data_IF_110823018522
#
_entry.id   IF_110823018522
#
_cell.length_a   1.000
_cell.length_b   1.000
_cell.length_c   1.000
_cell.angle_alpha   90.00
_cell.angle_beta   90.00
_cell.angle_gamma   90.00
#
_symmetry.space_group_name_H-M   'P 1'
#
loop_
_entity.id
_entity.type
_entity.pdbx_description
1 polymer ?
#
# COMPACT_ATOMS: atom_id res chain seq x y z
N UNK A 1 -36.44 29.72 -65.19
CA UNK A 1 -35.33 30.26 -64.22
C UNK A 1 -35.04 29.88 -63.09
N UNK A 2 -34.52 28.47 -62.87
CA UNK A 2 -34.57 27.43 -62.03
C UNK A 2 -33.34 27.63 -61.20
N UNK A 3 -33.14 28.06 -60.05
CA UNK A 3 -32.09 28.24 -58.86
C UNK A 3 -31.64 26.75 -58.34
N UNK A 4 -31.01 26.45 -58.99
CA UNK A 4 -30.38 24.87 -57.69
C UNK A 4 -29.53 25.49 -57.14
N UNK A 5 -29.63 25.27 -55.80
CA UNK A 5 -28.83 25.32 -54.66
C UNK A 5 -27.98 23.63 -54.77
N UNK A 6 -26.48 23.75 -54.56
CA UNK A 6 -25.40 22.86 -54.47
C UNK A 6 -25.56 22.33 -52.90
N UNK A 7 -25.22 21.00 -52.66
CA UNK A 7 -25.67 20.06 -51.72
C UNK A 7 -24.44 20.19 -50.74
N UNK A 8 -25.39 20.30 -49.37
CA UNK A 8 -24.31 20.39 -47.99
C UNK A 8 -23.35 19.07 -48.14
N UNK A 9 -21.98 19.56 -47.95
CA UNK A 9 -21.62 18.51 -47.26
C UNK A 9 -21.68 18.06 -45.63
N UNK A 10 -21.54 17.09 -45.69
CA UNK A 10 -21.71 16.23 -44.35
C UNK A 10 -20.64 16.34 -43.14
N UNK A 11 -20.92 17.20 -42.25
CA UNK A 11 -20.19 17.69 -40.85
C UNK A 11 -19.15 16.35 -40.43
N UNK A 12 -17.92 16.57 -40.64
CA UNK A 12 -17.03 15.64 -39.92
C UNK A 12 -17.19 15.78 -38.70
N UNK A 13 -17.27 14.34 -37.89
CA UNK A 13 -17.65 14.37 -36.71
C UNK A 13 -16.27 14.38 -36.17
N UNK A 14 -16.33 15.59 -34.97
CA UNK A 14 -14.89 15.65 -34.07
C UNK A 14 -14.97 14.70 -33.47
N UNK A 15 -14.05 13.83 -33.30
CA UNK A 15 -13.71 12.92 -31.96
C UNK A 15 -13.12 13.88 -30.57
N UNK A 16 -13.98 13.00 -29.31
CA UNK A 16 -13.46 14.12 -28.44
C UNK A 16 -12.27 13.54 -28.16
N UNK A 17 -10.96 14.15 -28.20
CA UNK A 17 -9.58 13.69 -27.96
C UNK A 17 -10.00 13.79 -26.76
N UNK A 18 -9.67 12.75 -25.81
CA UNK A 18 -9.36 12.03 -24.99
C UNK A 18 -7.83 12.92 -23.85
N UNK A 19 -8.59 13.46 -23.00
CA UNK A 19 -8.07 14.90 -22.15
C UNK A 19 -7.30 13.79 -20.97
N UNK A 20 -5.79 13.42 -21.17
CA UNK A 20 -5.29 12.96 -20.14
C UNK A 20 -5.88 14.24 -18.96
N UNK A 21 -6.56 13.86 -18.06
CA UNK A 21 -6.79 14.59 -16.81
C UNK A 21 -4.98 14.52 -16.16
N UNK A 22 -4.18 15.20 -16.52
CA UNK A 22 -2.76 15.30 -15.38
C UNK A 22 -3.36 15.78 -14.53
N UNK A 23 -3.50 15.81 -13.34
CA UNK A 23 -3.72 16.88 -12.08
C UNK A 23 -2.48 17.21 -12.24
N UNK A 24 -2.13 18.39 -12.23
CA UNK A 24 -1.35 19.31 -12.17
C UNK A 24 -1.21 20.15 -10.75
N UNK A 25 -0.89 20.06 -9.88
CA UNK A 25 -0.83 20.49 -8.85
C UNK A 25 0.07 21.22 -8.54
N UNK A 26 -0.06 22.34 -9.35
CA UNK A 26 0.79 23.50 -9.40
C UNK A 26 -0.11 24.36 -8.18
N UNK A 27 -0.29 24.44 -6.91
CA UNK A 27 -0.02 25.61 -6.28
C UNK A 27 1.06 25.89 -5.81
N UNK A 28 1.17 27.44 -5.50
CA UNK A 28 2.31 28.32 -5.55
C UNK A 28 2.53 27.96 -3.81
N UNK A 29 2.41 26.73 -3.41
CA UNK A 29 2.80 26.60 -1.36
C UNK A 29 3.77 25.24 -1.67
N UNK A 30 4.96 25.52 -0.64
CA UNK A 30 5.81 24.78 -0.18
C UNK A 30 5.44 23.03 -0.38
N UNK A 31 6.70 22.69 -1.61
CA UNK A 31 6.84 21.52 -1.71
C UNK A 31 6.58 20.51 -0.55
N UNK A 32 5.74 19.95 0.08
CA UNK A 32 5.33 18.78 1.00
C UNK A 32 5.84 17.91 0.93
N UNK A 33 7.41 17.57 1.36
CA UNK A 33 8.02 16.30 1.79
C UNK A 33 7.00 15.49 2.45
N UNK A 34 6.58 14.38 1.86
CA UNK A 34 6.33 13.25 2.66
C UNK A 34 7.30 12.21 2.96
N UNK A 35 7.16 12.09 5.22
CA UNK A 35 8.20 11.67 5.34
C UNK A 35 7.43 9.98 5.55
N UNK A 36 7.73 8.95 5.00
CA UNK A 36 7.35 7.41 5.02
C UNK A 36 8.59 7.05 6.12
N UNK A 37 8.08 6.35 7.06
CA UNK A 37 8.40 5.41 8.08
C UNK A 37 8.39 3.77 7.33
N UNK A 38 9.62 3.35 7.47
CA UNK A 38 9.97 2.17 6.87
C UNK A 38 10.15 1.03 8.38
N UNK A 39 9.57 0.21 8.57
CA UNK A 39 9.35 -0.59 9.83
C UNK A 39 10.93 -1.49 9.90
N UNK A 40 11.63 -1.53 10.73
CA UNK A 40 12.84 -2.24 10.22
C UNK A 40 13.21 -3.20 11.52
N UNK A 41 12.29 -4.21 11.84
CA UNK A 41 12.72 -5.40 12.42
C UNK A 41 13.22 -6.41 11.65
N UNK A 42 12.64 -6.39 10.96
CA UNK A 42 13.31 -7.32 9.87
C UNK A 42 12.80 -7.44 8.45
N UNK A 43 13.35 -8.21 7.66
CA UNK A 43 13.02 -8.26 6.28
C UNK A 43 14.00 -7.09 4.59
N UNK A 44 12.93 -7.42 4.10
CA UNK A 44 13.62 -7.15 2.56
C UNK A 44 13.29 -5.65 2.72
N UNK A 45 14.35 -4.81 3.37
CA UNK A 45 13.85 -3.25 3.23
C UNK A 45 14.08 -2.08 1.89
N UNK A 46 15.58 -3.13 1.25
CA UNK A 46 15.74 -2.06 0.22
C UNK A 46 14.63 -2.33 -1.12
N UNK A 47 14.39 -3.52 -1.39
CA UNK A 47 13.08 -3.61 -2.08
C UNK A 47 11.83 -2.41 -1.79
N UNK A 48 11.69 -2.21 -0.84
CA UNK A 48 10.55 -1.38 -0.41
C UNK A 48 11.40 0.25 -1.01
N UNK A 49 12.44 0.66 -0.44
CA UNK A 49 13.19 1.72 -0.63
C UNK A 49 13.07 2.26 -2.15
N UNK A 50 13.40 0.91 -2.88
CA UNK A 50 13.28 1.74 -4.16
C UNK A 50 12.31 1.67 -4.96
N UNK A 51 11.29 0.55 -4.67
CA UNK A 51 10.02 0.83 -5.02
C UNK A 51 8.95 2.27 -4.50
N UNK A 52 9.55 2.80 -3.30
CA UNK A 52 8.88 3.70 -2.94
C UNK A 52 9.79 5.21 -3.56
N UNK A 53 11.10 5.05 -3.86
CA UNK A 53 11.45 6.27 -4.86
C UNK A 53 10.73 6.15 -6.27
N UNK A 54 11.04 5.13 -6.70
CA UNK A 54 10.51 5.62 -8.23
C UNK A 54 9.26 5.08 -7.88
N UNK A 55 7.65 4.66 -6.78
CA UNK A 55 6.92 5.35 -7.34
C UNK A 55 6.52 7.10 -6.65
N UNK A 56 7.88 7.73 -6.32
CA UNK A 56 8.02 8.60 -6.28
C UNK A 56 7.59 10.28 -7.08
N UNK A 57 8.96 9.46 -7.93
CA UNK A 57 9.29 9.81 -8.93
C UNK A 57 7.97 10.02 -10.18
N UNK A 58 7.19 8.32 -9.91
CA UNK A 58 6.19 8.59 -10.79
C UNK A 58 4.83 9.43 -10.68
N UNK A 59 5.10 9.83 -9.51
CA UNK A 59 3.83 10.99 -9.06
C UNK A 59 4.46 12.30 -8.82
N UNK A 60 5.53 12.93 -8.78
CA UNK A 60 5.94 13.80 -8.39
C UNK A 60 5.89 14.23 -7.46
N UNK A 61 6.18 13.50 -6.35
CA UNK A 61 6.43 13.75 -4.93
C UNK A 61 7.30 13.59 -4.13
N UNK A 62 7.82 14.47 -3.20
CA UNK A 62 9.22 14.53 -2.34
C UNK A 62 8.49 13.42 -1.35
N UNK A 63 9.63 12.83 -1.51
CA UNK A 63 9.91 11.49 0.24
C UNK A 63 11.21 11.93 0.73
N UNK A 64 10.94 11.45 1.87
CA UNK A 64 11.97 10.70 2.90
C UNK A 64 12.06 9.28 3.63
N UNK A 65 12.75 8.85 3.52
CA UNK A 65 12.76 7.46 3.80
C UNK A 65 13.47 7.07 5.40
N UNK A 66 12.26 7.13 6.19
CA UNK A 66 12.98 6.70 7.88
C UNK A 66 12.70 5.54 8.11
N UNK A 67 13.92 4.99 8.64
CA UNK A 67 13.65 3.53 9.34
C UNK A 67 13.72 3.58 10.43
N UNK A 68 12.51 2.39 11.21
CA UNK A 68 12.18 2.61 12.19
C UNK A 68 12.91 1.23 12.65
N UNK A 69 13.58 1.41 14.04
CA UNK A 69 13.53 0.32 14.51
C UNK A 69 13.62 0.13 16.35
N UNK A 70 12.72 1.58 16.74
CA UNK A 70 12.39 1.85 17.88
C UNK A 70 11.85 3.05 18.14
N UNK A 71 10.83 3.01 19.08
CA UNK A 71 9.94 4.01 19.54
C UNK A 71 9.97 5.14 19.17
N UNK A 72 11.31 5.74 19.90
CA UNK A 72 11.83 6.62 19.33
C UNK A 72 12.42 7.65 18.59
N UNK A 73 12.40 6.48 17.27
CA UNK A 73 12.74 6.66 16.07
C UNK A 73 10.81 6.91 15.00
N UNK A 74 10.09 6.34 15.85
CA UNK A 74 9.00 6.40 15.12
C UNK A 74 8.49 8.05 15.89
N UNK A 75 8.70 8.53 16.74
CA UNK A 75 8.68 10.19 17.89
C UNK A 75 9.52 11.05 16.69
N UNK A 76 10.71 10.37 16.26
CA UNK A 76 11.30 11.35 15.64
C UNK A 76 11.53 11.65 14.13
N UNK A 77 10.78 10.65 13.66
CA UNK A 77 10.64 10.68 12.48
C UNK A 77 8.90 11.38 11.69
N UNK A 78 7.98 11.54 12.72
CA UNK A 78 6.76 11.75 12.60
C UNK A 78 6.30 11.05 11.63
N UNK A 79 6.20 10.48 10.78
CA UNK A 79 5.65 10.12 9.45
C UNK A 79 4.44 10.56 8.97
N UNK A 80 4.42 10.36 7.66
CA UNK A 80 2.56 10.69 7.43
C UNK A 80 2.16 9.52 6.48
N UNK A 81 3.17 8.32 6.54
CA UNK A 81 2.70 6.77 6.30
C UNK A 81 3.72 5.82 6.48
N UNK A 82 3.08 4.64 6.85
CA UNK A 82 4.21 3.93 7.53
C UNK A 82 3.86 2.46 6.14
N UNK A 83 5.13 2.10 6.09
CA UNK A 83 5.10 0.49 6.03
C UNK A 83 5.71 -0.53 6.68
N UNK A 84 5.11 -1.13 6.87
CA UNK A 84 5.57 -2.74 7.43
C UNK A 84 5.86 -3.98 6.25
N UNK A 85 7.27 -4.20 6.26
CA UNK A 85 7.71 -5.25 5.38
C UNK A 85 7.42 -6.48 5.86
N UNK A 86 7.77 -7.45 4.73
CA UNK A 86 7.43 -8.93 5.49
C UNK A 86 8.99 -8.96 6.01
N UNK A 87 8.85 -10.62 6.34
CA UNK A 87 9.60 -11.04 7.79
C UNK A 87 9.30 -12.47 7.97
N UNK A 88 9.70 -12.65 8.98
CA UNK A 88 9.08 -13.83 10.11
C UNK A 88 8.40 -12.86 11.32
N UNK A 89 7.01 -13.32 11.46
CA UNK A 89 6.11 -12.43 11.85
C UNK A 89 6.50 -12.61 13.38
N UNK A 90 6.77 -14.05 14.22
CA UNK A 90 7.08 -14.15 15.44
C UNK A 90 8.42 -13.82 15.72
N UNK A 91 9.28 -13.62 14.64
CA UNK A 91 10.93 -12.75 15.30
C UNK A 91 10.60 -11.12 15.44
N UNK A 92 9.53 -10.53 14.26
CA UNK A 92 9.02 -9.08 14.77
C UNK A 92 8.69 -8.91 15.49
N UNK A 93 7.72 -9.65 16.24
CA UNK A 93 6.63 -9.34 17.30
C UNK A 93 8.13 -9.61 18.78
N UNK A 94 9.02 -10.40 18.92
CA UNK A 94 9.80 -10.32 19.82
C UNK A 94 11.07 -9.37 19.81
N UNK A 95 11.40 -9.28 18.42
CA UNK A 95 12.15 -7.78 18.37
C UNK A 95 11.18 -5.97 19.00
N UNK A 96 10.28 -6.50 18.39
CA UNK A 96 9.61 -4.59 18.34
C UNK A 96 8.74 -4.95 19.75
N UNK A 97 8.37 -5.42 20.12
CA UNK A 97 7.92 -5.90 21.78
C UNK A 97 9.13 -5.18 22.85
N UNK A 98 10.43 -5.77 22.45
CA UNK A 98 11.47 -5.91 23.26
C UNK A 98 11.54 -4.60 24.22
N UNK A 99 11.72 -4.24 25.25
CA UNK A 99 12.18 -3.22 26.21
C UNK A 99 13.01 -1.95 25.58
N UNK A 100 13.67 -2.41 24.91
CA UNK A 100 15.17 -1.50 24.34
C UNK A 100 14.09 -1.04 22.76
N UNK A 101 13.29 -1.24 21.99
CA UNK A 101 12.85 -1.14 20.91
C UNK A 101 11.46 -0.58 21.28
N UNK A 102 10.23 -1.12 21.96
CA UNK A 102 9.33 -0.76 22.31
C UNK A 102 8.45 -0.71 21.02
N UNK A 103 8.98 -1.01 19.46
CA UNK A 103 8.38 -0.34 18.48
C UNK A 103 7.04 -0.36 18.22
N UNK A 104 6.75 -2.03 18.01
CA UNK A 104 5.06 -2.52 17.87
C UNK A 104 4.35 -1.53 18.52
N UNK A 105 4.31 -1.36 19.77
CA UNK A 105 3.28 -1.03 20.76
C UNK A 105 3.54 0.18 20.06
N UNK A 106 4.27 1.19 20.27
CA UNK A 106 4.04 2.63 19.70
C UNK A 106 3.29 2.63 18.36
N UNK A 107 3.80 1.55 17.56
CA UNK A 107 3.41 1.77 15.95
C UNK A 107 1.88 1.31 16.30
N UNK A 108 1.71 0.65 16.99
CA UNK A 108 0.12 0.04 16.84
C UNK A 108 -1.08 1.53 17.32
N UNK A 109 -0.78 2.23 18.16
CA UNK A 109 -1.38 3.07 19.78
C UNK A 109 -0.91 4.21 18.02
N UNK A 110 0.25 4.57 17.71
CA UNK A 110 0.26 5.43 16.57
C UNK A 110 -0.96 5.41 15.48
N UNK A 111 -0.76 3.76 14.67
CA UNK A 111 -2.48 3.57 13.63
C UNK A 111 -3.49 4.11 14.35
N UNK A 112 -3.56 3.23 15.74
CA UNK A 112 -4.98 3.64 15.77
C UNK A 112 -5.65 5.28 16.86
N UNK A 113 -4.34 5.63 16.70
CA UNK A 113 -4.70 7.42 17.30
C UNK A 113 -5.29 8.10 16.41
N UNK A 114 -5.16 7.49 14.43
CA UNK A 114 -6.19 7.89 13.76
C UNK A 114 -6.06 7.52 12.78
N UNK A 115 -7.54 7.39 12.29
CA UNK A 115 -7.92 6.61 11.24
C UNK A 115 -7.15 6.64 9.85
N UNK A 116 -7.21 8.27 9.73
CA UNK A 116 -6.26 8.93 8.65
C UNK A 116 -5.15 8.49 7.74
N UNK A 117 -4.50 7.75 8.79
CA UNK A 117 -2.94 7.10 8.89
C UNK A 117 -2.93 5.84 7.98
N UNK A 118 -2.37 6.39 6.73
CA UNK A 118 -2.15 5.26 5.50
C UNK A 118 -0.68 4.46 6.18
N UNK A 119 -1.20 3.05 6.12
CA UNK A 119 -0.43 1.74 6.10
C UNK A 119 -0.71 1.05 5.05
N UNK A 120 0.45 0.16 4.85
CA UNK A 120 0.84 -0.36 4.01
C UNK A 120 1.75 -2.26 4.38
N UNK A 121 1.11 -2.91 4.79
CA UNK A 121 1.53 -4.10 5.30
C UNK A 121 2.10 -4.74 4.58
N UNK A 122 2.85 -6.01 4.21
CA UNK A 122 3.03 -6.92 3.51
C UNK A 122 3.52 -8.06 4.08
N UNK A 123 3.14 -8.76 2.98
CA UNK A 123 3.25 -10.79 4.27
C UNK A 123 3.36 -10.33 5.54
N UNK A 124 4.59 -10.88 6.03
CA UNK A 124 4.49 -10.73 7.85
C UNK A 124 3.92 -9.38 8.08
N UNK A 125 3.60 -8.67 7.54
CA UNK A 125 3.23 -7.20 8.16
C UNK A 125 2.39 -7.17 7.68
N UNK A 126 1.77 -7.89 7.21
CA UNK A 126 -0.12 -7.74 6.90
C UNK A 126 -0.46 -9.09 8.09
N UNK A 127 0.12 -9.12 8.41
CA UNK A 127 0.03 -10.58 9.89
C UNK A 127 -0.07 -9.60 10.49
N UNK A 128 0.79 -9.07 10.85
CA UNK A 128 0.69 -7.82 12.24
C UNK A 128 -0.07 -6.57 12.15
N UNK A 129 -0.83 -6.50 11.21
CA UNK A 129 -1.89 -5.66 10.80
C UNK A 129 -3.07 -6.36 11.05
N UNK A 130 -3.38 -7.94 10.88
CA UNK A 130 -4.39 -8.37 10.93
C UNK A 130 -4.59 -8.73 12.73
N UNK A 131 -3.60 -9.44 13.28
CA UNK A 131 -3.85 -9.74 14.47
C UNK A 131 -2.38 -8.80 14.76
N UNK A 132 -2.54 -7.83 15.48
CA UNK A 132 -1.79 -7.67 16.44
C UNK A 132 -0.92 -7.88 17.50
N UNK A 133 -1.42 -8.81 18.34
CA UNK A 133 -1.78 -9.49 19.95
C UNK A 133 -0.90 -8.40 21.10
N UNK A 134 -1.10 -7.41 20.57
CA UNK A 134 -1.17 -6.44 21.86
C UNK A 134 -2.51 -5.73 22.82
N UNK A 135 -3.63 -6.82 22.59
CA UNK A 135 -5.21 -6.71 23.48
C UNK A 135 -6.03 -5.92 22.87
N UNK A 136 -5.65 -4.88 21.71
CA UNK A 136 -6.20 -4.15 21.21
C UNK A 136 -7.39 -4.95 19.66
N UNK A 137 -7.39 -3.90 19.08
CA UNK A 137 -8.15 -4.45 17.95
C UNK A 137 -7.56 -4.38 16.22
N UNK A 138 -7.58 -5.49 15.97
CA UNK A 138 -7.46 -5.84 14.89
C UNK A 138 -6.99 -3.81 13.69
N UNK A 139 -5.62 -4.05 13.14
CA UNK A 139 -5.44 -2.99 12.54
C UNK A 139 -6.16 -3.00 11.22
N UNK A 140 -6.48 -3.85 10.15
CA UNK A 140 -7.09 -4.53 9.58
C UNK A 140 -7.83 -5.44 9.17
N UNK A 141 -9.15 -5.34 9.19
CA UNK A 141 -10.15 -6.40 9.93
C UNK A 141 -11.06 -7.45 9.26
N UNK A 142 -9.55 -8.52 9.18
CA UNK A 142 -9.45 -9.73 8.39
C UNK A 142 -8.90 -10.61 9.12
N UNK A 143 -9.36 -11.65 9.44
CA UNK A 143 -8.65 -13.19 9.44
C UNK A 143 -7.41 -13.73 8.61
N UNK A 144 -6.42 -14.31 9.14
CA UNK A 144 -5.04 -14.02 8.62
C UNK A 144 -4.39 -15.59 9.58
N UNK A 145 -4.69 -16.38 8.83
CA UNK A 145 -3.67 -17.66 8.65
C UNK A 145 -2.22 -17.49 7.77
N UNK A 146 -0.83 -17.44 9.07
CA UNK A 146 0.34 -17.59 8.94
C UNK A 146 0.98 -18.61 8.56
N UNK A 147 0.23 -19.72 8.41
CA UNK A 147 0.70 -20.98 8.39
C UNK A 147 -0.08 -21.71 6.94
N UNK A 148 -0.83 -21.28 6.20
CA UNK A 148 -1.78 -21.73 5.52
C UNK A 148 -1.22 -22.37 4.21
N UNK A 149 0.38 -22.42 3.88
CA UNK A 149 1.03 -22.60 2.71
C UNK A 149 1.88 -24.04 3.74
N UNK A 150 1.57 -24.82 4.82
CA UNK A 150 2.32 -25.46 5.55
C UNK A 150 3.77 -25.49 5.37
N UNK A 151 4.95 -26.45 5.96
CA UNK A 151 6.23 -26.97 5.72
C UNK A 151 6.80 -26.72 4.21
N UNK A 152 6.36 -26.50 2.79
CA UNK A 152 6.54 -26.19 1.60
C UNK A 152 6.46 -24.84 1.14
N UNK A 153 7.35 -24.09 1.30
CA UNK A 153 7.85 -22.95 0.82
C UNK A 153 7.41 -22.27 -0.90
N UNK A 154 6.46 -22.70 -0.87
CA UNK A 154 6.40 -22.42 -2.19
C UNK A 154 6.57 -20.67 -3.23
N UNK A 155 7.23 -20.35 -3.36
CA UNK A 155 7.90 -19.15 -4.20
C UNK A 155 7.02 -19.33 -5.21
N UNK A 156 6.29 -18.02 -5.91
CA UNK A 156 5.64 -18.05 -7.14
C UNK A 156 5.59 -16.82 -7.17
N UNK A 157 5.34 -16.20 -9.39
CA UNK A 157 4.43 -15.58 -9.46
C UNK A 157 3.42 -15.14 -10.00
N UNK A 158 2.32 -14.58 -9.90
CA UNK A 158 1.28 -14.67 -10.51
C UNK A 158 0.98 -13.44 -11.28
N UNK A 159 0.10 -13.10 -12.10
CA UNK A 159 -1.21 -11.88 -12.08
C UNK A 159 -2.41 -11.74 -11.18
N UNK A 160 -2.50 -10.69 -10.64
CA UNK A 160 -3.20 -10.63 -9.64
C UNK A 160 -4.38 -9.27 -10.05
N UNK A 161 -5.10 -9.70 -10.03
CA UNK A 161 -6.40 -8.85 -10.14
C UNK A 161 -6.57 -7.90 -8.91
N UNK A 162 -5.98 -6.45 -9.05
CA UNK A 162 -5.57 -5.25 -8.02
C UNK A 162 -6.68 -4.24 -8.35
N UNK A 163 -8.01 -4.90 -7.12
CA UNK A 163 -9.46 -4.43 -7.69
C UNK A 163 -8.68 -2.79 -7.05
N UNK A 164 -8.10 -2.41 -6.39
CA UNK A 164 -7.87 -0.88 -5.38
C UNK A 164 -6.94 -0.15 -6.00
N UNK A 165 -6.49 -0.90 -7.52
CA UNK A 165 -5.63 -0.43 -8.73
C UNK A 165 -6.30 -0.15 -9.58
N UNK A 166 -7.75 -0.72 -9.98
CA UNK A 166 -8.38 -0.67 -11.34
C UNK A 166 -7.77 -1.24 -12.36
N UNK A 167 -7.13 -2.18 -11.87
CA UNK A 167 -5.75 -3.40 -13.16
C UNK A 167 -5.31 -4.52 -12.28
N UNK A 168 -4.45 -5.10 -13.10
CA UNK A 168 -3.70 -6.05 -12.95
C UNK A 168 -2.60 -6.07 -12.13
N UNK A 169 -2.06 -6.76 -11.61
CA UNK A 169 -0.94 -6.73 -10.91
C UNK A 169 0.07 -7.23 -11.23
N UNK A 170 1.92 -7.96 -11.01
CA UNK A 170 2.38 -8.83 -11.00
C UNK A 170 2.46 -9.18 -9.48
N UNK A 171 1.99 -10.09 -9.11
CA UNK A 171 2.44 -10.41 -7.92
C UNK A 171 3.81 -11.43 -7.47
N UNK A 172 4.18 -11.44 -6.23
CA UNK A 172 5.33 -12.43 -5.70
C UNK A 172 4.68 -12.83 -4.50
N UNK A 173 4.83 -14.14 -4.60
CA UNK A 173 4.54 -14.63 -3.38
C UNK A 173 5.98 -15.53 -2.99
N UNK A 174 5.80 -15.42 -1.56
CA UNK A 174 7.15 -15.87 -0.65
C UNK A 174 6.53 -16.32 0.30
N UNK A 175 6.47 -17.47 0.90
CA UNK A 175 5.81 -18.56 2.04
C UNK A 175 4.17 -17.67 2.57
N UNK A 176 3.38 -16.90 1.96
CA UNK A 176 2.76 -15.71 1.79
C UNK A 176 1.23 -16.37 2.93
N UNK A 177 1.17 -15.67 3.61
CA UNK A 177 -0.47 -15.83 4.12
C UNK A 177 -1.26 -16.08 3.90
N UNK A 178 -2.38 -16.54 4.01
CA UNK A 178 -3.73 -16.17 3.38
C UNK A 178 -4.88 -16.11 4.53
N UNK A 179 -5.41 -14.64 3.99
CA UNK A 179 -7.02 -14.17 4.55
C UNK A 179 -7.95 -15.44 4.57
N UNK A 180 -8.45 -15.76 5.49
CA UNK A 180 -9.60 -16.63 5.93
C UNK A 180 -10.70 -15.73 5.77
N UNK A 181 -10.70 -14.79 5.94
CA UNK A 181 -12.36 -14.25 6.57
C UNK A 181 -11.76 -12.48 6.38
N UNK A 182 -12.47 -12.23 5.97
CA UNK A 182 -12.60 -10.01 6.01
C UNK A 182 -14.33 -9.80 6.31
N UNK A 183 -14.56 -8.74 7.41
CA UNK A 183 -15.84 -8.21 8.12
C UNK A 183 -15.67 -7.19 6.71
N UNK A 184 -17.31 -6.92 7.28
CA UNK A 184 -17.89 -5.87 6.22
C UNK A 184 -17.57 -4.58 5.86
N UNK A 185 -16.68 -4.71 6.95
CA UNK A 185 -16.57 -2.65 7.06
C UNK A 185 -15.09 -2.95 6.70
N UNK A 186 -14.09 -4.30 5.77
CA UNK A 186 -12.67 -4.34 5.06
C UNK A 186 -13.41 -4.20 3.74
N UNK A 187 -12.75 -4.00 2.70
CA UNK A 187 -12.56 -3.72 1.11
C UNK A 187 -11.60 -4.77 0.33
N UNK A 188 -12.15 -5.74 -0.23
CA UNK A 188 -10.86 -6.28 -0.92
C UNK A 188 -10.38 -5.47 -1.74
N UNK A 189 -8.83 -5.60 -1.62
CA UNK A 189 -7.82 -4.60 -2.50
C UNK A 189 -7.29 -5.53 -3.68
N UNK A 190 -6.89 -6.80 -3.74
CA UNK A 190 -6.37 -7.56 -4.42
C UNK A 190 -6.75 -8.97 -4.76
N UNK A 191 -7.02 -9.65 -5.57
CA UNK A 191 -7.60 -11.11 -5.72
C UNK A 191 -6.75 -11.67 -6.46
N UNK A 192 -6.48 -13.22 -6.14
CA UNK A 192 -5.60 -14.07 -6.92
C UNK A 192 -6.59 -15.56 -7.21
N UNK A 193 -7.28 -15.38 -8.17
CA UNK A 193 -8.37 -16.25 -8.84
C UNK A 193 -9.44 -15.76 -7.61
N UNK A 194 -10.10 -16.71 -7.14
CA UNK A 194 -10.79 -16.55 -5.94
C UNK A 194 -10.57 -16.39 -4.53
N UNK A 195 -9.21 -16.24 -4.46
CA UNK A 195 -8.24 -16.32 -3.31
C UNK A 195 -8.39 -14.44 -2.96
N UNK A 196 -8.57 -14.37 -2.00
CA UNK A 196 -8.69 -12.79 -1.44
C UNK A 196 -6.82 -12.52 -1.35
N UNK A 197 -5.77 -11.88 -1.37
CA UNK A 197 -4.65 -11.79 -1.24
C UNK A 197 -4.27 -10.26 -0.85
N UNK A 198 -5.02 -9.38 -1.02
CA UNK A 198 -5.12 -7.90 -0.27
C UNK A 198 -6.71 -7.72 -0.03
N UNK A 199 -6.21 -6.48 1.67
CA UNK A 199 -7.30 -6.76 2.18
C UNK A 199 -7.16 -5.33 2.61
N UNK A 200 -7.95 -4.29 2.53
CA UNK A 200 -8.23 -2.89 3.02
C UNK A 200 -9.09 -2.60 4.04
N UNK A 201 -8.94 -1.48 5.46
CA UNK A 201 -9.89 -0.75 6.45
C UNK A 201 -9.46 0.54 6.50
N UNK A 202 -10.31 1.42 5.56
CA UNK A 202 -9.57 2.93 5.83
C UNK A 202 -8.59 3.24 4.99
N UNK A 203 -7.70 3.41 5.68
CA UNK A 203 -6.35 3.70 4.67
C UNK A 203 -4.67 3.05 5.66
N UNK A 204 -5.82 2.03 5.84
CA UNK A 204 -4.60 0.48 5.88
C UNK A 204 -4.86 -0.09 5.02
N UNK A 205 -3.95 -0.81 4.00
CA UNK A 205 -3.85 -1.87 3.67
C UNK A 205 -2.82 -2.83 3.81
N UNK A 206 -3.11 -4.25 3.84
CA UNK A 206 -2.56 -5.85 4.10
C UNK A 206 -2.77 -5.89 3.22
N UNK A 207 -1.55 -6.74 2.12
CA UNK A 207 -1.31 -7.81 1.38
C UNK A 207 -0.31 -8.98 1.67
N UNK A 208 -0.75 -10.09 0.87
CA UNK A 208 -0.39 -11.38 1.27
C UNK A 208 1.02 -11.31 0.70
N UNK A 209 1.02 -10.97 -0.23
CA UNK A 209 2.42 -11.22 -1.31
C UNK A 209 3.57 -9.50 -0.97
N UNK A 210 4.66 -9.91 -1.94
CA UNK A 210 5.50 -8.49 -1.98
C UNK A 210 5.54 -7.94 -3.02
N UNK A 211 4.80 -6.12 -2.87
CA UNK A 211 4.97 -5.78 -4.25
C UNK A 211 5.98 -4.93 -4.42
N UNK A 212 6.95 -5.07 -3.46
CA UNK A 212 8.74 -4.69 -3.41
C UNK A 212 9.38 -5.47 -4.65
N UNK A 213 8.98 -6.20 -4.63
CA UNK A 213 9.72 -7.16 -5.92
C UNK A 213 9.32 -7.29 -7.23
N UNK A 214 8.13 -6.86 -7.43
CA UNK A 214 7.42 -6.38 -8.21
C UNK A 214 8.19 -5.00 -9.52
N UNK A 215 8.97 -4.91 -10.80
CA UNK A 215 8.74 -3.76 -11.12
C UNK A 215 7.99 -2.56 -11.25
N UNK A 216 6.27 -3.00 -11.09
CA UNK A 216 4.95 -2.42 -10.51
C UNK A 216 5.33 -1.53 -9.88
N UNK A 217 5.27 -0.14 -9.65
CA UNK A 217 4.87 0.32 -8.48
C UNK A 217 3.52 0.78 -7.54
N UNK A 218 2.69 0.65 -8.19
CA UNK A 218 0.72 0.58 -7.82
C UNK A 218 0.61 0.97 -6.48
N UNK A 219 1.26 -0.49 -5.37
CA UNK A 219 0.99 -0.33 -4.14
C UNK A 219 1.32 0.94 -3.49
N UNK A 220 2.99 1.09 -3.72
CA UNK A 220 3.50 1.73 -3.06
C UNK A 220 3.00 3.22 -3.42
N UNK A 221 2.45 3.66 -5.14
CA UNK A 221 2.04 4.81 -5.37
C UNK A 221 0.63 4.83 -4.58
N UNK A 222 -0.19 4.13 -4.69
CA UNK A 222 -1.48 3.84 -3.42
C UNK A 222 -0.92 4.79 -1.94
N UNK A 223 0.13 4.20 -1.56
CA UNK A 223 0.62 4.60 -0.32
C UNK A 223 0.90 5.84 -0.35
N UNK A 224 1.76 6.20 -1.10
CA UNK A 224 2.29 7.94 -1.67
C UNK A 224 1.29 8.91 -1.38
N UNK A 225 -0.05 8.73 -2.96
CA UNK A 225 -1.08 9.88 -3.31
C UNK A 225 -2.20 9.67 -1.65
N UNK A 226 -2.26 8.44 -1.24
CA UNK A 226 -3.25 8.33 0.25
C UNK A 226 -2.70 9.70 0.93
N UNK A 227 -1.32 9.44 1.51
CA UNK A 227 -0.84 10.29 2.39
C UNK A 227 -0.90 11.45 1.71
N UNK A 228 -0.42 11.55 0.57
CA UNK A 228 -0.62 13.42 0.21
C UNK A 228 -1.64 14.11 0.28
N UNK A 229 -3.07 12.92 0.36
CA UNK A 229 -4.46 13.60 0.16
C UNK A 229 -4.89 13.62 1.96
N UNK A 230 -4.07 12.83 2.62
CA UNK A 230 -4.62 13.32 4.02
C UNK A 230 -4.08 14.07 4.76
N UNK A 231 -2.55 14.67 4.11
CA UNK A 231 -2.51 16.14 4.77
C UNK A 231 -3.14 17.48 3.84
N UNK A 232 -4.03 16.73 3.23
CA UNK A 232 -4.93 18.34 2.93
C UNK A 232 -6.50 18.53 3.32
#
# INVERSE_FOLDING_TARGET
TDGLNPPTRPRRAVRPSGANDRWHFRGAGRTVVLRIGLVRLQGARHGHIAALRRAADECDIEIEVHELRKASDLAAADPHAIVLPGGESTTMRLTGNHDTSRLLPALFEWIRSDSSRPVLGTCAGAILLADPRDGGDPLVDADIDRNAYGRQADSFQSTLEATILGRDFPGVFIRAPRFESHSESATVAAMHGEEVVGVRTGNRLALTFHPELSSDTGFHRWLLETAAGAGS
#
